data_IF_812946953115
#
_entry.id   IF_812946953115
#
_cell.length_a   1.000
_cell.length_b   1.000
_cell.length_c   1.000
_cell.angle_alpha   90.00
_cell.angle_beta   90.00
_cell.angle_gamma   90.00
#
_symmetry.space_group_name_H-M   'P 1'
#
loop_
_entity.id
_entity.type
_entity.pdbx_description
1 polymer ?
#
# COMPACT_ATOMS: atom_id res chain seq x y z
N UNK A 1 17.57 -1.85 -25.91
CA UNK A 1 16.07 -2.98 -25.71
C UNK A 1 15.85 -3.37 -24.62
N UNK A 2 14.97 -2.14 -24.10
CA UNK A 2 13.96 -2.46 -22.44
C UNK A 2 13.76 -3.19 -22.32
N UNK A 3 14.29 -4.34 -21.60
CA UNK A 3 13.12 -6.12 -21.15
C UNK A 3 12.35 -5.16 -20.20
N UNK A 4 11.65 -4.42 -20.35
CA UNK A 4 10.05 -4.76 -19.14
C UNK A 4 9.71 -5.76 -18.84
N UNK A 5 10.83 -6.59 -17.80
CA UNK A 5 10.27 -7.91 -17.09
C UNK A 5 8.82 -7.34 -16.09
N UNK A 6 7.52 -7.81 -16.95
CA UNK A 6 6.83 -8.35 -15.73
C UNK A 6 7.00 -8.89 -14.66
N UNK A 7 7.38 -8.26 -13.52
CA UNK A 7 8.23 -8.95 -12.58
C UNK A 7 6.91 -9.73 -11.75
N UNK A 8 6.57 -10.60 -11.71
CA UNK A 8 6.31 -11.56 -10.20
C UNK A 8 6.94 -11.32 -8.75
N UNK A 9 6.15 -10.92 -8.09
CA UNK A 9 6.20 -10.90 -6.58
C UNK A 9 6.98 -12.68 -6.24
N UNK A 10 8.09 -12.45 -5.39
CA UNK A 10 9.01 -13.56 -4.79
C UNK A 10 7.59 -14.26 -4.05
N UNK A 11 7.62 -15.64 -3.66
CA UNK A 11 6.85 -16.53 -2.93
C UNK A 11 7.08 -15.94 -1.64
N UNK A 12 7.74 -15.84 -0.73
CA UNK A 12 8.38 -14.88 0.59
C UNK A 12 7.55 -13.68 0.50
N UNK A 13 7.20 -12.60 -0.58
CA UNK A 13 6.56 -11.67 -0.36
C UNK A 13 5.11 -11.37 -0.43
N UNK A 14 4.80 -12.99 -1.21
CA UNK A 14 3.18 -12.60 -1.06
C UNK A 14 2.70 -13.11 -0.06
N UNK A 15 3.27 -14.12 0.31
CA UNK A 15 3.20 -14.37 1.97
C UNK A 15 2.97 -13.39 2.83
N UNK A 16 4.24 -12.75 2.76
CA UNK A 16 4.06 -11.68 3.78
C UNK A 16 3.07 -10.91 3.38
N UNK A 17 3.06 -10.10 2.33
CA UNK A 17 1.39 -9.10 1.80
C UNK A 17 0.19 -10.02 2.42
N UNK A 18 0.44 -11.18 2.29
CA UNK A 18 -1.22 -11.82 3.03
C UNK A 18 -0.97 -11.64 4.14
N UNK A 19 -0.05 -12.23 4.89
CA UNK A 19 -0.09 -12.17 6.21
C UNK A 19 -0.29 -10.85 7.01
N UNK A 20 0.44 -10.16 6.29
CA UNK A 20 -0.19 -8.47 6.68
C UNK A 20 -1.59 -8.05 6.64
N UNK A 21 -1.99 -8.47 5.32
CA UNK A 21 -3.13 -7.94 5.05
C UNK A 21 -4.53 -8.76 6.28
N UNK A 22 -4.23 -9.95 6.53
CA UNK A 22 -5.11 -11.06 7.26
C UNK A 22 -4.92 -10.07 8.83
N UNK A 23 -3.42 -10.05 9.50
CA UNK A 23 -3.35 -9.20 10.75
C UNK A 23 -4.08 -7.57 10.78
N UNK A 24 -4.10 -7.11 9.69
CA UNK A 24 -4.50 -5.88 9.32
C UNK A 24 -6.45 -5.91 9.20
N UNK A 25 -7.03 -7.25 9.33
CA UNK A 25 -8.22 -6.92 9.07
C UNK A 25 -8.52 -6.70 7.31
N UNK A 26 -7.70 -7.12 6.28
CA UNK A 26 -7.62 -6.68 5.13
C UNK A 26 -7.60 -7.98 4.12
N UNK A 27 -8.33 -7.87 2.87
CA UNK A 27 -7.75 -9.14 2.00
C UNK A 27 -7.09 -8.77 0.61
N UNK A 28 -6.00 -9.76 0.37
CA UNK A 28 -5.41 -9.17 -0.61
C UNK A 28 -5.88 -10.52 -1.45
N UNK A 29 -5.55 -9.51 -2.48
CA UNK A 29 -6.13 -10.76 -4.17
C UNK A 29 -4.65 -10.29 -5.39
N UNK A 30 -4.19 -11.17 -5.33
CA UNK A 30 -3.80 -11.41 -6.42
C UNK A 30 -4.19 -11.11 -8.10
N UNK A 31 -3.40 -10.19 -8.73
CA UNK A 31 -4.17 -9.39 -9.99
C UNK A 31 -3.01 -9.54 -11.16
N UNK A 32 -3.59 -10.28 -12.39
CA UNK A 32 -3.00 -9.46 -13.60
C UNK A 32 -2.90 -8.16 -13.93
N UNK A 33 -2.26 -7.20 -14.58
CA UNK A 33 -2.65 -6.30 -14.85
C UNK A 33 -2.29 -5.76 -16.81
N UNK A 34 -3.09 -5.36 -17.30
CA UNK A 34 -2.90 -5.48 -18.68
C UNK A 34 -1.78 -3.76 -19.25
N UNK A 35 -0.87 -3.90 -19.51
CA UNK A 35 -0.34 -2.98 -19.91
C UNK A 35 -0.42 -2.82 -21.80
N UNK A 36 -0.78 -2.37 -22.30
CA UNK A 36 -1.70 -2.11 -24.12
C UNK A 36 -0.72 -2.60 -24.96
N UNK A 37 -1.08 -3.20 -25.70
CA UNK A 37 -0.75 -3.91 -27.09
C UNK A 37 0.27 -4.41 -27.56
N UNK A 38 0.96 -4.64 -26.49
CA UNK A 38 2.38 -5.80 -26.02
C UNK A 38 2.83 -6.92 -26.02
N UNK A 39 1.85 -7.44 -24.94
CA UNK A 39 1.32 -7.62 -23.59
C UNK A 39 2.14 -8.59 -22.79
N UNK A 40 3.13 -8.49 -22.19
CA UNK A 40 3.65 -8.71 -20.92
C UNK A 40 2.39 -8.18 -19.49
N UNK A 41 2.07 -9.00 -18.98
CA UNK A 41 0.95 -9.23 -17.80
C UNK A 41 1.92 -8.63 -16.47
N UNK A 42 1.63 -7.61 -15.62
CA UNK A 42 1.91 -7.47 -14.66
C UNK A 42 1.45 -8.15 -13.70
N UNK A 43 2.16 -8.67 -12.48
CA UNK A 43 1.20 -9.06 -11.41
C UNK A 43 1.08 -7.55 -10.07
N UNK A 44 -0.16 -7.80 -10.16
CA UNK A 44 -0.16 -6.46 -8.72
C UNK A 44 -0.87 -7.28 -7.91
N UNK A 45 -0.45 -6.97 -6.52
CA UNK A 45 -1.40 -7.15 -5.22
C UNK A 45 -2.59 -6.18 -5.06
N UNK A 46 -3.91 -6.56 -5.45
CA UNK A 46 -5.10 -5.66 -4.91
C UNK A 46 -5.10 -5.95 -3.23
N UNK A 47 -5.63 -5.06 -2.73
CA UNK A 47 -5.77 -5.48 -0.78
C UNK A 47 -6.96 -4.20 -0.68
N UNK A 48 -7.69 -5.20 0.00
CA UNK A 48 -9.49 -4.30 0.45
C UNK A 48 -9.23 -4.28 2.04
N UNK A 49 -10.14 -3.49 2.52
CA UNK A 49 -10.62 -4.01 3.52
C UNK A 49 -11.86 -4.80 3.68
N UNK A 50 -11.54 -5.77 4.74
CA UNK A 50 -12.92 -6.47 4.98
C UNK A 50 -14.34 -6.04 4.83
N UNK A 51 -15.23 -6.58 4.05
CA UNK A 51 -16.50 -6.11 3.96
C UNK A 51 -16.59 -4.77 3.40
N UNK A 52 -15.23 -4.03 2.37
CA UNK A 52 -15.53 -2.98 1.30
C UNK A 52 -15.47 -2.92 0.45
N UNK A 53 -15.76 -2.75 -0.81
CA UNK A 53 -15.74 -3.07 -2.66
C UNK A 53 -14.98 -2.03 -2.98
N UNK A 54 -14.07 -0.43 -2.42
CA UNK A 54 -13.01 0.00 -2.57
C UNK A 54 -11.63 -0.49 -2.34
N UNK A 55 -11.33 -0.67 -3.16
CA UNK A 55 -9.57 -1.29 -3.34
C UNK A 55 -9.16 -0.35 -2.37
N UNK A 56 -8.02 -0.55 -1.59
CA UNK A 56 -7.20 0.65 -0.54
C UNK A 56 -6.08 1.02 -1.39
N UNK A 57 -5.43 0.09 -1.71
CA UNK A 57 -4.69 -0.22 -2.29
C UNK A 57 -3.49 -1.07 -3.67
N UNK A 58 -3.39 -0.52 -4.45
CA UNK A 58 -2.57 -1.29 -5.37
C UNK A 58 -1.12 -1.56 -5.21
N UNK A 59 -0.19 -2.99 -5.16
CA UNK A 59 0.84 -2.99 -5.13
C UNK A 59 1.52 -3.70 -6.11
N UNK A 60 2.85 -3.10 -6.79
CA UNK A 60 3.66 -3.68 -7.86
C UNK A 60 4.64 -3.94 -7.79
N UNK A 61 5.48 -4.60 -8.15
CA UNK A 61 6.85 -4.80 -8.47
C UNK A 61 7.42 -4.34 -9.56
N UNK A 62 8.67 -3.39 -9.89
CA UNK A 62 9.54 -3.03 -10.87
C UNK A 62 10.92 -3.69 -10.47
N UNK A 63 11.97 -3.59 -11.40
CA UNK A 63 13.24 -3.64 -11.49
C UNK A 63 13.68 -3.00 -10.48
N UNK A 64 13.41 -1.90 -9.79
CA UNK A 64 13.90 -0.81 -8.89
C UNK A 64 12.87 -1.08 -7.84
N UNK A 65 12.52 -1.88 -7.47
CA UNK A 65 11.70 -1.95 -5.91
C UNK A 65 9.94 -1.89 -6.06
N UNK A 66 9.53 -1.65 -5.16
CA UNK A 66 8.18 -1.82 -4.92
C UNK A 66 7.09 -0.76 -5.19
N UNK A 67 5.97 -0.47 -5.77
CA UNK A 67 4.68 0.71 -5.68
C UNK A 67 4.05 0.39 -5.08
N UNK A 68 3.63 1.11 -4.46
CA UNK A 68 2.26 1.26 -3.51
C UNK A 68 1.59 2.43 -4.37
N UNK A 69 0.01 2.34 -4.83
CA UNK A 69 -0.43 3.23 -4.94
C UNK A 69 -2.03 2.72 -4.04
N UNK A 70 -2.22 3.87 -3.33
CA UNK A 70 -3.56 4.12 -2.62
C UNK A 70 -4.55 4.49 -3.82
N UNK A 71 -6.13 3.42 -4.15
CA UNK A 71 -6.75 4.05 -5.00
C UNK A 71 -7.02 5.79 -5.19
N UNK A 72 -6.99 6.59 -3.78
CA UNK A 72 -7.13 8.12 -4.02
C UNK A 72 -6.04 8.50 -3.41
N UNK A 73 -4.78 8.55 -4.68
CA UNK A 73 -3.67 9.42 -4.55
C UNK A 73 -2.45 8.69 -5.41
N UNK A 74 -1.15 9.55 -5.54
CA UNK A 74 0.10 9.04 -5.60
C UNK A 74 0.72 7.85 -5.35
N UNK A 75 0.75 7.21 -6.54
CA UNK A 75 2.38 6.09 -6.21
C UNK A 75 3.47 6.33 -5.31
N UNK A 76 3.34 5.60 -4.35
CA UNK A 76 5.00 5.66 -3.41
C UNK A 76 5.70 4.41 -3.67
N UNK A 77 6.92 4.67 -3.63
CA UNK A 77 8.48 3.77 -4.03
C UNK A 77 8.76 3.14 -2.75
N UNK A 78 8.96 2.24 -2.45
CA UNK A 78 9.78 1.87 -1.69
C UNK A 78 10.85 0.50 -2.41
N UNK A 79 11.80 0.59 -1.74
CA UNK A 79 12.88 -0.37 -2.06
C UNK A 79 12.67 -2.37 -1.80
N UNK A 80 11.37 -2.41 -0.81
CA UNK A 80 10.98 -3.67 -0.70
C UNK A 80 10.31 -3.73 -0.06
N UNK A 81 9.60 -5.03 -0.19
CA UNK A 81 7.94 -5.29 0.55
C UNK A 81 7.83 -4.97 1.79
N UNK A 82 9.56 -5.21 2.47
CA UNK A 82 8.67 -5.22 4.08
C UNK A 82 8.69 -3.53 4.43
N UNK A 83 9.74 -2.74 3.54
CA UNK A 83 9.47 -0.88 3.72
C UNK A 83 8.23 -0.54 3.06
N UNK A 84 7.63 -1.28 2.45
CA UNK A 84 6.63 -0.63 2.37
C UNK A 84 5.25 -1.09 3.39
N UNK A 85 5.57 -2.16 3.81
CA UNK A 85 4.08 -2.72 4.19
C UNK A 85 4.45 -2.15 6.08
N UNK A 86 5.82 -1.72 5.99
CA UNK A 86 6.12 -0.73 7.21
C UNK A 86 5.26 0.36 7.63
N UNK A 87 5.70 1.10 6.06
CA UNK A 87 4.89 2.39 6.35
C UNK A 87 3.36 2.57 5.69
N UNK A 88 2.85 1.42 5.70
CA UNK A 88 1.36 1.17 5.35
C UNK A 88 1.01 0.58 6.66
N UNK A 89 1.53 0.62 7.75
CA UNK A 89 1.11 -0.12 9.12
C UNK A 89 0.77 1.47 10.04
N UNK A 90 -0.25 1.71 10.04
CA UNK A 90 -0.63 2.98 10.95
C UNK A 90 0.54 3.21 12.45
N UNK A 91 1.01 4.19 12.43
CA UNK A 91 1.46 4.78 13.34
C UNK A 91 0.88 4.35 14.91
N UNK A 92 0.95 3.87 16.06
CA UNK A 92 0.21 4.28 17.09
C UNK A 92 -0.18 5.74 17.39
N UNK A 93 -2.06 6.17 17.39
CA UNK A 93 -1.74 7.58 17.65
C UNK A 93 -1.06 7.63 18.85
N UNK A 94 -0.76 8.62 18.46
CA UNK A 94 0.28 9.78 19.82
C UNK A 94 -1.51 10.67 20.07
N UNK A 95 -1.47 9.92 21.41
CA UNK A 95 -2.51 10.38 22.67
C UNK A 95 -3.01 12.34 21.82
N UNK A 96 -3.51 12.32 21.42
CA UNK A 96 -3.70 13.81 21.55
C UNK A 96 -3.88 14.74 22.31
N UNK A 97 -3.45 15.01 23.68
CA UNK A 97 -3.41 15.41 24.62
C UNK A 97 -4.07 16.89 24.06
N UNK A 98 -5.54 17.02 24.51
CA UNK A 98 -6.60 18.16 24.15
C UNK A 98 -5.87 19.13 24.97
N UNK A 99 -5.12 19.85 23.80
CA UNK A 99 -4.99 21.36 24.69
C UNK A 99 -6.61 22.34 24.88
N UNK A 100 -7.01 22.06 26.18
CA UNK A 100 -8.22 23.04 26.85
C UNK A 100 -7.42 24.26 26.78
N UNK A 101 -7.49 24.93 26.47
CA UNK A 101 -7.21 26.59 26.41
C UNK A 101 -7.70 26.81 27.52
N UNK A 102 -7.59 27.01 28.70
CA UNK A 102 -8.36 27.43 30.16
C UNK A 102 -8.79 28.57 30.35
N UNK A 103 -8.50 29.74 29.41
CA UNK A 103 -8.98 30.59 29.24
C UNK A 103 -8.47 31.29 28.09
N UNK A 104 -9.02 32.16 27.89
CA UNK A 104 -8.98 32.97 26.33
C UNK A 104 -8.42 34.49 26.76
N UNK A 105 -7.15 34.93 26.03
CA UNK A 105 -7.44 36.57 26.63
C UNK A 105 -8.53 37.60 26.27
N UNK A 106 -8.28 37.70 27.39
CA UNK A 106 -9.49 38.92 27.13
C UNK A 106 -8.57 40.52 26.64
N UNK A 107 -9.23 40.70 25.44
CA UNK A 107 -8.53 41.51 24.50
C UNK A 107 -8.98 42.92 25.53
N UNK A 108 -8.46 44.41 25.56
CA UNK A 108 -9.27 45.73 26.23
C UNK A 108 -9.59 46.49 25.38
#
# INVERSE_FOLDING_TARGET
MKILKGLSFAIPDLILVQAWSEAHAMRMVVRLDHGSDNEQYEEVLAVYPFGSLPCRWIIWQEAGGVYVQPVNGRSQHYGSVVEALEALTPSKPIAQTHIRATRWPIIP
#
